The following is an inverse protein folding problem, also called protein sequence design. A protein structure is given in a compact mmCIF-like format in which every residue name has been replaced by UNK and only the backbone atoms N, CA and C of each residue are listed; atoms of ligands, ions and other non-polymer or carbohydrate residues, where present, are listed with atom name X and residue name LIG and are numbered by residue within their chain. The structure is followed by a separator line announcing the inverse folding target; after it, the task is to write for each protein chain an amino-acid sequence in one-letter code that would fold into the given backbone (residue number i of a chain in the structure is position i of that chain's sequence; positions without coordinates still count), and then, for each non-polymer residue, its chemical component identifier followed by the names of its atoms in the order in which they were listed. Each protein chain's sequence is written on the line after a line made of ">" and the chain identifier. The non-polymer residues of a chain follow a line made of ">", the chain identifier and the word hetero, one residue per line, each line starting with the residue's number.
data_IF_705705847310
#
_entry.id   IF_705705847310
#
_cell.length_a   1.000
_cell.length_b   1.000
_cell.length_c   1.000
_cell.angle_alpha   90.00
_cell.angle_beta   90.00
_cell.angle_gamma   90.00
#
_symmetry.space_group_name_H-M   'P 1'
#
loop_
_entity.id
_entity.type
_entity.pdbx_description
1 polymer ?
#
# COMPACT_ATOMS: atom_id res chain seq x y z
N UNK A 1 53.13 26.37 4.60
CA UNK A 1 52.37 25.04 4.87
C UNK A 1 53.49 23.99 4.43
N UNK A 2 54.48 23.49 5.00
CA UNK A 2 55.39 22.19 4.64
C UNK A 2 54.41 21.15 4.22
N UNK A 3 55.10 20.01 3.10
CA UNK A 3 54.77 19.01 2.73
C UNK A 3 53.68 17.65 3.69
N UNK A 4 54.30 17.83 5.09
CA UNK A 4 53.81 17.03 5.72
C UNK A 4 52.32 17.20 5.88
N UNK A 5 51.82 18.50 6.20
CA UNK A 5 50.58 19.26 6.64
C UNK A 5 49.84 19.33 5.69
N UNK A 6 50.51 19.46 4.54
CA UNK A 6 49.70 18.97 3.20
C UNK A 6 49.23 17.62 2.83
N UNK A 7 50.03 16.60 3.37
CA UNK A 7 49.51 14.78 3.42
C UNK A 7 48.60 14.73 4.54
N UNK A 8 49.24 14.91 5.34
CA UNK A 8 47.38 15.10 6.51
C UNK A 8 46.56 15.34 5.70
N UNK A 9 46.01 16.92 5.40
CA UNK A 9 45.00 17.14 5.05
C UNK A 9 44.32 16.31 3.88
N UNK A 10 45.42 16.04 3.19
CA UNK A 10 44.67 15.53 1.82
C UNK A 10 44.03 14.02 2.10
N UNK A 11 45.02 13.30 3.53
CA UNK A 11 44.46 12.15 4.12
C UNK A 11 43.01 12.25 4.51
N UNK A 12 43.08 13.26 5.67
CA UNK A 12 41.85 13.51 6.53
C UNK A 12 40.42 13.70 5.57
N UNK A 13 40.71 14.53 4.23
CA UNK A 13 39.94 15.26 3.28
C UNK A 13 39.34 13.92 3.01
N UNK A 14 40.20 12.76 2.07
CA UNK A 14 39.86 11.34 1.49
C UNK A 14 39.33 10.42 2.54
N UNK A 15 39.40 10.74 3.68
CA UNK A 15 39.10 10.02 4.67
C UNK A 15 37.36 10.33 4.90
N UNK A 16 37.49 11.46 5.30
CA UNK A 16 35.69 12.34 5.19
C UNK A 16 35.16 11.99 3.64
N UNK A 17 35.71 11.77 2.38
CA UNK A 17 34.62 11.31 1.67
C UNK A 17 34.19 10.20 1.47
N UNK A 18 35.27 9.22 1.74
CA UNK A 18 34.76 7.40 2.02
C UNK A 18 33.90 7.50 3.14
N UNK A 19 34.41 8.06 4.24
CA UNK A 19 33.00 8.16 5.41
C UNK A 19 31.62 8.80 4.78
N UNK A 20 31.71 9.64 4.37
CA UNK A 20 30.41 10.44 3.28
C UNK A 20 29.63 9.40 2.61
N UNK A 21 31.01 9.01 1.88
CA UNK A 21 30.40 7.73 0.64
C UNK A 21 29.93 6.70 1.28
N UNK A 22 29.99 5.82 2.42
CA UNK A 22 29.47 4.78 2.63
C UNK A 22 28.12 5.13 3.32
N UNK A 23 27.99 6.58 4.15
CA UNK A 23 26.83 6.55 4.84
C UNK A 23 25.83 6.93 3.97
N UNK A 24 26.34 7.86 2.42
CA UNK A 24 24.96 7.53 1.77
C UNK A 24 24.54 6.47 1.08
N UNK A 25 25.93 5.58 0.79
CA UNK A 25 24.99 4.02 0.09
C UNK A 25 24.45 3.28 1.09
N UNK A 26 24.65 3.45 2.40
CA UNK A 26 23.91 2.51 3.47
C UNK A 26 22.66 3.54 3.84
N UNK A 27 22.31 4.82 3.81
CA UNK A 27 21.30 4.98 4.03
C UNK A 27 20.48 4.85 2.42
N UNK A 28 20.91 5.00 1.51
CA UNK A 28 19.85 4.32 -0.06
C UNK A 28 19.81 2.36 0.14
N UNK A 29 20.22 1.93 0.37
CA UNK A 29 20.09 0.30 0.62
C UNK A 29 19.33 0.37 1.67
N UNK A 30 19.44 0.90 2.52
CA UNK A 30 18.38 0.71 3.67
C UNK A 30 16.94 1.58 3.74
N UNK A 31 16.96 2.34 2.78
CA UNK A 31 15.80 2.68 2.69
C UNK A 31 14.77 1.63 1.29
N UNK A 32 15.55 1.22 0.52
CA UNK A 32 15.29 0.50 -0.36
C UNK A 32 14.74 -0.91 -0.13
N UNK A 33 15.46 -1.38 0.86
CA UNK A 33 14.86 -2.48 1.74
C UNK A 33 14.00 -2.41 2.57
N UNK A 34 13.77 -1.32 2.84
CA UNK A 34 12.36 -1.05 3.33
C UNK A 34 11.36 -0.75 2.82
N UNK A 35 11.28 0.05 1.73
CA UNK A 35 10.36 0.29 0.33
C UNK A 35 9.68 -1.14 0.02
N UNK A 36 10.75 -2.22 -0.29
CA UNK A 36 10.87 -3.48 -0.50
C UNK A 36 9.83 -4.27 0.46
N UNK A 37 10.01 -4.20 1.61
CA UNK A 37 9.41 -4.77 2.47
C UNK A 37 7.93 -4.39 2.98
N UNK A 38 7.74 -3.06 2.67
CA UNK A 38 6.43 -2.42 2.93
C UNK A 38 5.69 -3.34 1.73
N UNK A 39 6.18 -3.16 0.36
CA UNK A 39 5.71 -3.10 -0.65
C UNK A 39 5.05 -4.79 -0.26
N UNK A 40 6.04 -6.02 0.02
CA UNK A 40 5.77 -7.48 0.14
C UNK A 40 4.41 -7.36 1.41
N UNK A 41 4.35 -6.93 2.32
CA UNK A 41 3.76 -6.41 3.13
C UNK A 41 2.30 -6.37 2.70
N UNK A 42 2.02 -5.27 2.22
CA UNK A 42 0.61 -5.05 1.55
C UNK A 42 0.25 -5.45 0.20
N UNK A 43 1.08 -6.40 -0.29
CA UNK A 43 0.71 -7.64 -1.18
C UNK A 43 0.28 -8.80 -0.66
N UNK A 44 1.30 -9.28 0.83
CA UNK A 44 0.61 -10.22 1.71
C UNK A 44 -0.73 -10.10 1.87
N UNK A 45 -0.75 -9.05 2.58
CA UNK A 45 -2.17 -8.62 3.42
C UNK A 45 -3.62 -8.64 2.34
N UNK A 46 -3.10 -8.11 0.99
CA UNK A 46 -3.96 -8.48 -0.36
C UNK A 46 -4.43 -9.67 -0.34
N UNK A 47 -3.64 -10.76 -0.57
CA UNK A 47 -3.62 -12.11 -0.83
C UNK A 47 -4.64 -12.89 0.68
N UNK A 48 -4.51 -12.49 1.53
CA UNK A 48 -4.83 -12.59 2.75
C UNK A 48 -6.42 -12.05 2.53
N UNK A 49 -6.61 -10.88 2.42
CA UNK A 49 -8.09 -10.62 2.64
C UNK A 49 -8.31 -11.43 1.69
N UNK A 50 -8.07 -11.29 0.37
CA UNK A 50 -8.65 -12.08 -0.95
C UNK A 50 -8.95 -13.55 -0.21
N UNK A 51 -8.17 -14.40 0.24
CA UNK A 51 -8.45 -15.73 0.66
C UNK A 51 -9.70 -15.83 1.74
N UNK A 52 -9.66 -14.65 2.87
CA UNK A 52 -10.22 -14.83 3.87
C UNK A 52 -11.83 -14.33 3.21
N UNK A 53 -11.85 -13.36 1.98
CA UNK A 53 -12.87 -13.36 1.61
C UNK A 53 -13.54 -14.49 0.41
N UNK A 54 -12.84 -15.53 -0.10
CA UNK A 54 -13.35 -17.00 -0.81
C UNK A 54 -13.51 -17.51 -0.18
N UNK A 55 -13.16 -17.72 1.23
CA UNK A 55 -13.14 -18.82 2.22
C UNK A 55 -14.79 -18.54 2.68
N UNK A 56 -14.67 -17.33 3.06
CA UNK A 56 -16.13 -16.81 4.06
C UNK A 56 -17.39 -17.14 3.05
N UNK A 57 -17.44 -16.40 1.84
CA UNK A 57 -18.45 -16.14 1.45
C UNK A 57 -18.28 -16.55 -0.12
N UNK A 58 -18.38 -18.35 -0.47
CA UNK A 58 -18.36 -18.64 -1.73
C UNK A 58 -19.17 -18.55 -2.27
N UNK A 59 -18.77 -18.97 -3.74
CA UNK A 59 -19.49 -18.50 -5.27
C UNK A 59 -18.60 -17.10 -5.36
N UNK A 60 -19.60 -16.78 -6.96
CA UNK A 60 -18.61 -15.77 -8.12
C UNK A 60 -18.41 -14.72 -7.34
N UNK A 61 -17.75 -14.11 -7.74
CA UNK A 61 -18.13 -12.16 -7.91
C UNK A 61 -18.56 -12.09 -8.94
N UNK A 62 -20.01 -11.26 -8.71
CA UNK A 62 -20.99 -10.44 -9.55
C UNK A 62 -21.79 -8.80 -9.08
N UNK A 63 -21.79 -8.54 -10.03
CA UNK A 63 -22.67 -6.65 -10.24
C UNK A 63 -24.07 -7.31 -10.34
N UNK A 64 -24.71 -6.76 -9.38
CA UNK A 64 -26.32 -6.97 -9.67
C UNK A 64 -27.28 -5.62 -8.98
N UNK A 65 -28.16 -5.29 -9.46
CA UNK A 65 -28.93 -4.03 -9.78
C UNK A 65 -27.13 -2.88 -9.44
N UNK A 66 -25.93 -2.94 -10.19
CA UNK A 66 -25.10 -1.96 -10.00
C UNK A 66 -24.74 -2.16 -8.90
N UNK A 67 -24.90 -2.95 -7.42
CA UNK A 67 -23.79 -3.51 -6.52
C UNK A 67 -22.98 -4.57 -6.84
N UNK A 68 -21.66 -4.64 -6.08
CA UNK A 68 -20.89 -5.75 -5.87
C UNK A 68 -21.20 -6.75 -4.80
N UNK A 69 -21.38 -7.83 -5.52
CA UNK A 69 -21.53 -9.31 -4.69
C UNK A 69 -20.36 -10.44 -4.63
N UNK A 70 -20.15 -11.11 -3.42
CA UNK A 70 -19.35 -11.92 -3.18
C UNK A 70 -20.36 -13.29 -3.14
N UNK A 71 -20.32 -14.23 -3.93
CA UNK A 71 -21.55 -15.17 -3.79
C UNK A 71 -22.84 -14.55 -3.37
N UNK A 72 -23.63 -14.93 -2.67
CA UNK A 72 -24.48 -13.77 -1.76
C UNK A 72 -24.52 -12.91 -1.13
N UNK A 73 -23.08 -12.62 -0.42
CA UNK A 73 -22.96 -11.12 0.19
C UNK A 73 -22.86 -9.95 -0.53
N UNK A 74 -23.86 -8.97 -0.26
CA UNK A 74 -23.33 -7.65 -0.61
C UNK A 74 -22.19 -6.71 0.02
N UNK A 75 -21.00 -6.34 -0.78
CA UNK A 75 -20.28 -6.12 -0.53
C UNK A 75 -20.30 -4.28 -0.29
N UNK A 76 -21.35 -3.55 -0.81
CA UNK A 76 -21.51 -1.90 -1.28
C UNK A 76 -21.86 -1.71 0.57
N UNK A 77 -21.60 -0.98 0.61
CA UNK A 77 -22.07 -0.33 2.24
C UNK A 77 -21.31 -0.97 3.53
N UNK A 78 -20.68 -2.67 3.23
CA UNK A 78 -20.61 -3.72 4.29
C UNK A 78 -18.92 -3.06 4.97
N UNK A 79 -18.96 -2.53 6.18
CA UNK A 79 -18.25 -1.81 7.20
C UNK A 79 -17.69 -2.60 7.52
N UNK A 80 -18.69 -3.66 8.16
CA UNK A 80 -17.99 -4.89 8.70
C UNK A 80 -17.45 -5.51 9.03
N UNK A 81 -17.79 -6.22 7.33
CA UNK A 81 -15.91 -6.49 6.03
C UNK A 81 -15.00 -6.50 6.72
N UNK A 82 -14.71 -5.22 5.98
CA UNK A 82 -13.93 -4.55 5.87
C UNK A 82 -13.20 -4.15 7.00
N UNK A 83 -13.68 -3.83 8.02
CA UNK A 83 -13.09 -3.43 9.56
C UNK A 83 -12.85 -4.76 10.27
N UNK A 84 -13.19 -6.37 9.62
CA UNK A 84 -12.90 -7.28 10.29
C UNK A 84 -11.68 -8.16 9.90
N UNK A 85 -11.57 -7.19 8.11
CA UNK A 85 -10.26 -7.71 7.49
C UNK A 85 -9.01 -6.85 8.08
N UNK A 86 -9.09 -5.19 8.12
CA UNK A 86 -8.28 -4.55 9.17
C UNK A 86 -8.12 -4.97 10.52
N UNK A 87 -8.72 -5.38 11.05
CA UNK A 87 -8.35 -6.07 12.63
C UNK A 87 -7.49 -7.38 12.47
N UNK A 88 -7.78 -7.78 10.95
CA UNK A 88 -6.65 -8.79 11.14
C UNK A 88 -5.46 -8.78 10.57
N UNK A 89 -5.38 -7.96 9.58
CA UNK A 89 -4.06 -7.34 8.98
C UNK A 89 -3.39 -5.82 9.87
N UNK A 90 -3.81 -5.06 10.13
CA UNK A 90 -3.54 -4.02 11.18
C UNK A 90 -3.44 -3.29 9.75
N UNK A 91 -4.01 -3.07 8.74
CA UNK A 91 -4.26 -1.88 7.60
C UNK A 91 -5.24 -1.63 6.91
N UNK A 92 -5.17 -0.54 6.32
CA UNK A 92 -6.78 0.03 5.56
C UNK A 92 -7.13 -0.99 4.47
N UNK A 93 -8.08 -0.92 4.47
CA UNK A 93 -8.68 -2.21 3.29
C UNK A 93 -10.04 -1.36 2.52
N UNK A 94 -10.16 -1.68 1.38
CA UNK A 94 -11.53 -0.81 1.09
C UNK A 94 -11.81 -2.47 -0.39
N UNK A 95 -12.93 -1.59 -0.50
CA UNK A 95 -13.54 -2.97 -1.65
C UNK A 95 -14.29 -2.09 -2.50
N UNK A 96 -13.72 -1.92 -4.27
CA UNK A 96 -14.13 -1.55 -5.24
C UNK A 96 -15.40 -1.60 -5.58
N UNK A 97 -16.46 -1.43 -6.48
CA UNK A 97 -17.10 -1.68 -7.88
C UNK A 97 -16.87 -0.86 -8.52
N UNK A 98 -15.82 -1.36 -10.11
CA UNK A 98 -15.22 -0.90 -11.27
C UNK A 98 -14.15 0.43 -10.39
N UNK A 99 -14.17 1.53 -10.18
CA UNK A 99 -13.33 2.10 -9.54
C UNK A 99 -13.91 3.12 -8.17
N UNK A 100 -15.16 3.12 -8.14
CA UNK A 100 -15.97 3.10 -6.96
C UNK A 100 -15.76 2.68 -5.96
N UNK A 101 -15.32 3.16 -4.81
CA UNK A 101 -15.17 2.90 -3.57
C UNK A 101 -16.03 2.51 -2.81
N UNK A 102 -16.85 1.28 -2.52
CA UNK A 102 -18.41 0.50 -2.33
C UNK A 102 -18.48 0.13 -0.51
N UNK A 103 -17.34 -0.12 -0.23
CA UNK A 103 -17.00 -0.51 1.18
C UNK A 103 -15.22 -0.39 2.08
N UNK A 104 -15.28 0.25 2.63
CA UNK A 104 -13.55 1.24 3.48
C UNK A 104 -13.78 1.44 4.79
N UNK A 105 -12.37 1.15 5.16
CA UNK A 105 -11.95 1.56 6.56
C UNK A 105 -11.65 2.92 6.82
N UNK A 106 -11.26 3.68 5.54
CA UNK A 106 -10.96 5.13 5.32
C UNK A 106 -12.02 6.27 5.67
N UNK A 107 -11.30 6.89 6.38
CA UNK A 107 -12.77 8.14 7.31
C UNK A 107 -12.08 9.39 6.36
N UNK A 108 -13.19 10.26 5.76
CA UNK A 108 -12.89 11.70 5.61
C UNK A 108 -13.84 12.49 6.19
N UNK A 109 -13.22 13.33 7.02
CA UNK A 109 -14.25 14.40 7.83
C UNK A 109 -15.32 13.89 8.87
N UNK A 110 -14.91 12.87 9.75
CA UNK A 110 -15.35 11.90 10.23
C UNK A 110 -16.48 11.00 9.63
N UNK A 111 -16.22 10.69 8.18
CA UNK A 111 -17.44 9.88 7.52
C UNK A 111 -16.71 8.90 6.82
N UNK A 112 -17.14 7.44 6.36
CA UNK A 112 -16.30 6.34 5.74
C UNK A 112 -16.61 7.21 4.21
N UNK A 113 -15.08 7.01 4.06
CA UNK A 113 -14.80 7.52 2.28
C UNK A 113 -15.58 6.66 0.86
N UNK A 114 -16.90 6.51 1.19
CA UNK A 114 -17.63 5.73 0.24
C UNK A 114 -18.13 6.44 -0.71
N UNK A 115 -18.14 5.84 -1.91
CA UNK A 115 -18.78 6.87 -3.22
C UNK A 115 -17.64 7.70 -3.90
N UNK A 116 -15.83 7.98 -3.44
CA UNK A 116 -15.13 8.16 -3.99
C UNK A 116 -14.31 7.32 -5.10
N UNK A 117 -13.54 7.78 -5.61
CA UNK A 117 -13.07 6.92 -6.59
C UNK A 117 -11.61 7.01 -6.36
N UNK A 118 -10.50 5.21 -6.79
CA UNK A 118 -9.08 5.27 -7.11
C UNK A 118 -8.69 6.11 -7.92
N UNK A 119 -7.36 6.60 -7.93
CA UNK A 119 -6.58 7.32 -8.87
C UNK A 119 -6.55 6.96 -9.91
N UNK A 120 -6.24 7.68 -11.00
CA UNK A 120 -6.02 7.66 -12.64
C UNK A 120 -5.28 6.40 -12.92
N UNK A 121 -3.90 5.93 -12.17
CA UNK A 121 -2.91 5.07 -12.21
C UNK A 121 -3.47 4.16 -11.88
N UNK A 122 -4.18 3.68 -10.70
CA UNK A 122 -4.62 2.42 -10.47
C UNK A 122 -5.80 2.12 -11.09
N UNK A 123 -6.23 2.52 -11.77
CA UNK A 123 -7.66 2.68 -12.57
C UNK A 123 -7.14 2.17 -13.64
N UNK A 124 -5.98 2.49 -14.53
CA UNK A 124 -5.77 2.64 -15.59
C UNK A 124 -4.76 0.99 -15.75
N UNK A 125 -4.18 0.29 -14.23
CA UNK A 125 -3.58 -0.73 -14.16
C UNK A 125 -4.44 -1.78 -14.21
N UNK A 126 -5.62 -1.75 -12.90
CA UNK A 126 -6.05 -2.51 -12.47
C UNK A 126 -7.57 -3.02 -12.93
N UNK A 127 -8.25 -2.02 -13.60
CA UNK A 127 -9.61 -2.11 -14.14
C UNK A 127 -8.85 -2.47 -15.88
N UNK A 128 -8.47 -1.54 -16.19
CA UNK A 128 -8.50 -1.32 -17.95
C UNK A 128 -7.38 -2.39 -18.56
N UNK A 129 -6.21 -2.49 -17.42
CA UNK A 129 -4.99 -3.62 -17.72
C UNK A 129 -5.17 -5.14 -17.41
N UNK A 130 -6.22 -4.84 -16.01
CA UNK A 130 -6.66 -6.49 -15.31
C UNK A 130 -5.55 -6.91 -14.68
N UNK A 131 -4.07 -5.87 -14.64
CA UNK A 131 -3.24 -6.19 -13.86
C UNK A 131 -3.59 -6.21 -12.18
N UNK A 132 -2.51 -6.50 -11.76
CA UNK A 132 -2.25 -5.42 -9.91
C UNK A 132 -0.88 -4.31 -9.97
N UNK A 133 -1.67 -3.85 -8.94
CA UNK A 133 -1.12 -2.42 -8.55
C UNK A 133 -0.20 -2.68 -7.06
N UNK A 134 1.42 -2.39 -7.04
CA UNK A 134 1.50 -2.09 -5.91
C UNK A 134 2.93 -1.50 -5.72
N UNK A 135 2.87 -0.35 -4.76
CA UNK A 135 3.77 0.69 -4.82
C UNK A 135 3.34 2.03 -3.66
N UNK A 136 3.74 3.20 -4.03
CA UNK A 136 3.48 4.00 -3.26
C UNK A 136 1.66 4.86 -4.21
N UNK A 137 1.23 4.84 -3.25
CA UNK A 137 0.23 5.67 -3.91
C UNK A 137 -0.66 6.81 -3.06
N UNK A 138 -1.25 7.75 -3.36
CA UNK A 138 -1.43 8.97 -2.68
C UNK A 138 -3.39 8.25 -2.77
N UNK A 139 -3.64 8.18 -1.26
CA UNK A 139 -5.51 7.99 -0.95
C UNK A 139 -5.92 9.39 -0.06
N UNK A 140 -6.90 9.52 -0.53
CA UNK A 140 -7.40 10.95 -0.38
C UNK A 140 -6.68 12.20 0.41
N UNK A 141 -5.49 12.47 -0.06
CA UNK A 141 -4.52 13.17 0.20
C UNK A 141 -3.66 12.77 0.69
N UNK A 142 -2.91 11.75 1.30
CA UNK A 142 -2.34 10.56 2.37
C UNK A 142 -1.63 10.24 1.26
N UNK A 143 -0.28 9.82 2.01
CA UNK A 143 0.43 8.57 1.24
C UNK A 143 0.43 7.30 1.96
N UNK A 144 0.54 6.49 0.87
CA UNK A 144 0.27 4.91 1.47
C UNK A 144 1.13 4.22 0.60
N UNK A 145 1.51 2.80 1.24
CA UNK A 145 2.30 1.50 0.22
C UNK A 145 0.98 0.92 0.43
N UNK A 146 0.59 0.35 -1.22
CA UNK A 146 -0.48 0.16 -1.71
C UNK A 146 -0.26 -0.92 -2.48
N UNK A 147 -1.31 -1.96 -2.09
CA UNK A 147 -1.43 -2.98 -3.43
C UNK A 147 -2.88 -3.22 -3.60
N UNK A 148 -3.39 -3.14 -4.86
CA UNK A 148 -4.39 -3.49 -5.27
C UNK A 148 -4.64 -4.79 -6.46
N UNK A 149 -6.23 -5.70 -6.24
CA UNK A 149 -5.77 -7.13 -7.33
C UNK A 149 -7.48 -6.81 -8.08
N UNK A 150 -7.15 -7.21 -8.83
CA UNK A 150 -8.16 -7.15 -9.88
C UNK A 150 -9.64 -8.02 -9.46
N UNK A 151 -10.66 -7.24 -8.93
CA UNK A 151 -11.95 -8.68 -8.76
C UNK A 151 -12.48 -9.14 -10.30
N UNK A 152 -12.28 -10.01 -10.63
CA UNK A 152 -13.15 -10.87 -11.60
C UNK A 152 -14.25 -11.40 -11.74
N UNK A 153 -15.13 -11.34 -12.91
CA UNK A 153 -16.54 -11.52 -12.75
C UNK A 153 -16.62 -13.14 -13.46
N UNK A 154 -17.29 -13.67 -13.40
CA UNK A 154 -18.34 -14.86 -13.98
C UNK A 154 -17.56 -15.10 -15.45
N UNK A 155 -17.63 -13.61 -16.08
CA UNK A 155 -17.31 -13.35 -17.40
C UNK A 155 -16.09 -13.91 -17.82
N UNK A 156 -15.28 -13.14 -16.47
CA UNK A 156 -13.83 -12.89 -16.50
C UNK A 156 -13.38 -11.71 -16.55
N UNK A 157 -14.57 -10.77 -17.02
CA UNK A 157 -14.44 -9.35 -17.20
C UNK A 157 -13.99 -9.11 -15.45
N UNK A 158 -13.07 -7.66 -15.20
CA UNK A 158 -12.65 -6.91 -13.86
C UNK A 158 -13.86 -6.23 -13.52
N UNK A 159 -14.69 -6.48 -12.59
CA UNK A 159 -15.59 -5.67 -12.03
C UNK A 159 -15.58 -4.74 -10.87
N UNK A 160 -14.46 -5.40 -10.12
CA UNK A 160 -13.93 -4.13 -9.15
C UNK A 160 -12.65 -4.69 -8.94
N UNK A 161 -11.90 -3.78 -7.67
CA UNK A 161 -11.20 -4.06 -7.20
C UNK A 161 -10.76 -4.29 -5.47
N UNK A 162 -9.76 -4.94 -5.02
CA UNK A 162 -9.52 -5.17 -3.73
C UNK A 162 -8.24 -4.12 -3.46
N UNK A 163 -8.21 -3.38 -2.44
CA UNK A 163 -7.16 -2.87 -1.78
C UNK A 163 -6.72 -2.84 -0.48
N UNK A 164 -5.82 -2.97 -0.18
CA UNK A 164 -4.59 -2.58 1.16
C UNK A 164 -3.80 -1.40 0.66
N UNK A 165 -3.48 -0.85 1.97
CA UNK A 165 -3.11 0.08 2.47
C UNK A 165 -2.28 0.37 3.61
N UNK A 166 -1.03 0.45 3.56
CA UNK A 166 -0.11 0.90 4.98
C UNK A 166 -0.03 2.15 5.05
N UNK A 167 0.41 3.16 6.06
CA UNK A 167 -0.10 4.54 5.74
C UNK A 167 1.71 4.60 6.26
N UNK A 168 2.07 5.43 5.45
CA UNK A 168 3.92 6.02 5.66
C UNK A 168 3.73 6.62 7.16
N UNK A 169 3.17 7.51 7.26
CA UNK A 169 3.11 7.60 8.37
C UNK A 169 3.30 7.23 9.70
N UNK A 170 3.19 6.15 9.83
CA UNK A 170 3.44 5.18 11.10
C UNK A 170 4.77 4.63 10.92
N UNK A 171 5.24 4.58 9.55
CA UNK A 171 6.33 4.24 9.09
C UNK A 171 7.68 5.02 9.78
N UNK A 172 7.33 6.55 9.20
CA UNK A 172 8.43 7.45 9.75
C UNK A 172 7.59 7.03 10.94
N UNK A 173 7.22 7.33 12.19
CA UNK A 173 7.35 7.41 13.68
C UNK A 173 7.98 6.36 14.16
N UNK A 174 8.20 4.98 13.45
CA UNK A 174 8.92 3.68 13.95
C UNK A 174 10.17 4.34 13.12
N UNK A 175 10.71 4.51 12.55
CA UNK A 175 12.04 5.03 11.90
C UNK A 175 12.55 5.48 13.04
N UNK A 176 11.88 6.59 13.14
CA UNK A 176 12.72 8.32 14.00
C UNK A 176 12.82 7.50 15.71
N UNK A 177 11.97 6.88 16.01
CA UNK A 177 12.07 6.08 17.14
C UNK A 177 13.24 5.09 17.20
N UNK A 178 13.44 4.45 16.87
CA UNK A 178 14.79 3.77 16.44
C UNK A 178 15.99 4.36 16.27
N UNK A 179 16.36 5.86 15.32
CA UNK A 179 17.42 6.86 15.20
C UNK A 179 17.32 7.45 16.76
N UNK A 180 16.52 7.79 17.75
CA UNK A 180 16.56 8.36 18.83
C UNK A 180 17.13 8.25 20.18
N UNK A 181 16.92 6.14 19.68
CA UNK A 181 17.34 5.09 20.86
C UNK A 181 18.71 4.92 20.45
N UNK A 182 19.54 5.18 19.18
CA UNK A 182 20.82 4.83 19.27
C UNK A 182 21.50 6.33 19.82
#
# INVERSE_FOLDING_TARGET
>A
MGLQKKAILFFDVLLLLVCVSIGILGYWSANQGFTTALKDKAEGDLRQAAAILEFQYPGPWAVRDGALYKGNMKLDQNSELVDALKDLSGDNVTVFNGSMRVATTYEKDGKRAVGTEASQPVIDAVLHAGGSFSGEAEVLGKKYYSAYAPIHGVDGTTVGMLYVGIPTEQVQEIQRSYVQSM
#
